data_IF_270195851750
#
_entry.id   IF_270195851750
#
_cell.length_a   1.000
_cell.length_b   1.000
_cell.length_c   1.000
_cell.angle_alpha   90.00
_cell.angle_beta   90.00
_cell.angle_gamma   90.00
#
_symmetry.space_group_name_H-M   'P 1'
#
loop_
_entity.id
_entity.type
_entity.pdbx_description
1 polymer ?
#
# COMPACT_ATOMS: atom_id res chain seq x y z
N UNK A 1 28.67 -11.74 -6.21
CA UNK A 1 27.41 -11.83 -4.46
C UNK A 1 26.30 -10.73 -5.20
N UNK A 2 25.02 -11.72 -5.81
CA UNK A 2 23.81 -10.72 -6.53
C UNK A 2 23.26 -9.65 -5.43
N UNK A 3 23.97 -8.35 -5.46
CA UNK A 3 23.00 -7.09 -5.36
C UNK A 3 21.74 -7.66 -5.81
N UNK A 4 20.71 -8.49 -4.78
CA UNK A 4 19.48 -8.32 -5.01
C UNK A 4 18.81 -7.04 -4.46
N UNK A 5 18.71 -5.89 -5.17
CA UNK A 5 18.09 -4.72 -4.80
C UNK A 5 16.98 -5.21 -4.57
N UNK A 6 16.09 -5.45 -3.45
CA UNK A 6 15.06 -5.43 -3.13
C UNK A 6 14.18 -4.41 -4.16
N UNK A 7 13.20 -5.09 -4.95
CA UNK A 7 12.62 -3.80 -5.25
C UNK A 7 11.62 -3.39 -4.35
N UNK A 8 11.53 -1.80 -4.81
CA UNK A 8 11.03 -0.73 -3.78
C UNK A 8 9.75 -1.34 -3.15
N UNK A 9 8.78 -1.42 -3.50
CA UNK A 9 7.94 -2.57 -2.58
C UNK A 9 7.72 -3.24 -1.89
N UNK A 10 8.92 -4.48 -2.06
CA UNK A 10 8.99 -4.99 -0.84
C UNK A 10 9.82 -4.00 0.30
N UNK A 11 10.59 -3.36 0.15
CA UNK A 11 10.90 -2.32 1.29
C UNK A 11 9.79 -1.77 2.09
N UNK A 12 9.01 -1.39 0.98
CA UNK A 12 7.45 -0.32 1.80
C UNK A 12 6.81 -1.33 2.48
N UNK A 13 6.66 -2.62 2.21
CA UNK A 13 6.14 -3.99 2.98
C UNK A 13 6.83 -4.18 4.27
N UNK A 14 7.49 -4.06 3.96
CA UNK A 14 8.85 -4.59 5.60
C UNK A 14 8.45 -3.44 6.54
N UNK A 15 8.57 -2.12 5.88
CA UNK A 15 8.87 -0.89 6.89
C UNK A 15 7.07 -0.99 6.95
N UNK A 16 6.16 -1.12 6.38
CA UNK A 16 4.50 -1.01 6.67
C UNK A 16 4.57 -2.11 8.30
N UNK A 17 5.23 -3.71 7.73
CA UNK A 17 5.10 -4.41 9.10
C UNK A 17 5.57 -4.27 10.27
N UNK A 18 6.70 -3.33 10.13
CA UNK A 18 7.38 -3.00 11.39
C UNK A 18 6.98 -2.34 12.06
N UNK A 19 6.48 -0.83 11.11
CA UNK A 19 5.40 0.05 12.16
C UNK A 19 3.91 -0.54 12.18
N UNK A 20 3.71 -1.64 11.36
CA UNK A 20 2.06 -2.39 12.13
C UNK A 20 2.76 -3.36 13.81
N UNK A 21 3.60 -4.10 13.47
CA UNK A 21 4.54 -4.34 14.77
C UNK A 21 4.34 -3.70 15.94
N UNK A 22 4.93 -2.77 15.80
CA UNK A 22 5.03 -1.67 16.67
C UNK A 22 4.13 -0.99 17.18
N UNK A 23 3.00 -0.38 16.49
CA UNK A 23 1.49 -0.68 16.79
C UNK A 23 0.93 -1.65 17.55
N UNK A 24 1.12 -2.64 17.46
CA UNK A 24 0.28 -3.82 17.84
C UNK A 24 1.33 -3.83 19.38
N UNK A 25 2.88 -3.68 19.42
CA UNK A 25 3.73 -3.52 20.75
C UNK A 25 3.13 -2.11 21.58
N UNK A 26 2.54 -1.66 21.25
CA UNK A 26 2.84 0.07 21.83
C UNK A 26 3.99 0.52 21.50
N UNK A 27 4.64 0.64 20.86
CA UNK A 27 6.19 0.96 20.34
C UNK A 27 6.13 1.25 19.40
N UNK A 28 5.19 1.79 18.01
CA UNK A 28 4.58 2.81 17.28
C UNK A 28 4.80 3.91 17.19
N UNK A 29 4.70 4.99 16.86
CA UNK A 29 4.26 6.03 16.71
C UNK A 29 3.33 6.05 15.88
N UNK A 30 2.14 7.49 15.96
CA UNK A 30 1.11 7.89 15.20
C UNK A 30 1.57 8.51 13.90
N UNK A 31 3.10 9.30 14.10
CA UNK A 31 3.92 9.81 12.88
C UNK A 31 4.53 9.47 11.85
N UNK A 32 4.77 7.87 12.59
CA UNK A 32 5.45 6.70 11.90
C UNK A 32 4.75 5.94 11.06
N UNK A 33 3.49 5.84 11.08
CA UNK A 33 2.43 4.88 10.36
C UNK A 33 1.56 6.19 9.84
N UNK A 34 1.46 7.27 9.62
CA UNK A 34 1.59 8.50 8.49
C UNK A 34 2.34 8.68 7.28
N UNK A 35 3.85 8.63 7.88
CA UNK A 35 4.52 8.50 7.17
C UNK A 35 4.90 7.46 5.87
N UNK A 36 4.54 6.16 6.48
CA UNK A 36 4.64 4.97 6.13
C UNK A 36 3.21 4.71 4.85
N UNK A 37 2.19 5.61 5.02
CA UNK A 37 0.89 5.45 4.91
C UNK A 37 0.82 6.38 3.02
N UNK A 38 1.83 7.79 3.48
CA UNK A 38 1.86 8.38 2.59
C UNK A 38 2.93 8.26 1.73
N UNK A 39 3.85 7.40 2.18
CA UNK A 39 5.70 7.05 1.27
C UNK A 39 4.25 5.89 0.29
N UNK A 40 3.43 4.94 0.74
CA UNK A 40 3.03 3.58 0.15
C UNK A 40 1.68 4.60 -0.97
N UNK A 41 0.63 5.31 -0.68
CA UNK A 41 0.22 6.29 -1.46
C UNK A 41 0.90 7.14 -2.67
N UNK A 42 2.35 7.54 -2.41
CA UNK A 42 2.88 8.64 -3.53
C UNK A 42 3.84 7.41 -3.98
N UNK A 43 4.17 6.32 -3.48
CA UNK A 43 4.88 5.31 -4.26
C UNK A 43 4.10 4.46 -5.41
N UNK A 44 5.16 4.31 -6.48
CA UNK A 44 4.52 3.52 -8.14
C UNK A 44 4.92 2.39 -7.76
N UNK A 45 3.85 1.63 -7.36
CA UNK A 45 3.94 0.04 -7.35
C UNK A 45 3.03 -0.46 -8.15
N UNK A 46 3.51 -1.62 -9.11
CA UNK A 46 2.52 -2.57 -9.95
C UNK A 46 1.31 -3.04 -9.28
N UNK A 47 -0.17 -3.17 -9.54
CA UNK A 47 -1.16 -3.18 -9.04
C UNK A 47 -1.10 -4.69 -8.49
N UNK A 48 -0.22 -6.10 -8.87
CA UNK A 48 -0.06 -6.89 -7.95
C UNK A 48 0.66 -6.75 -6.92
N UNK A 49 1.61 -5.70 -6.26
CA UNK A 49 1.91 -5.68 -5.03
C UNK A 49 0.79 -4.29 -4.27
N UNK A 50 0.11 -3.90 -4.90
CA UNK A 50 -0.69 -2.92 -4.39
C UNK A 50 -1.56 -3.79 -3.76
N UNK A 51 -2.23 -5.13 -4.55
CA UNK A 51 -3.30 -5.59 -3.83
C UNK A 51 -2.66 -6.69 -2.89
N UNK A 52 -1.51 -7.36 -3.15
CA UNK A 52 -1.43 -8.06 -1.92
C UNK A 52 -0.61 -7.21 -0.74
N UNK A 53 -0.41 -6.33 -0.60
CA UNK A 53 -1.05 -5.07 0.80
C UNK A 53 -1.62 -4.74 0.73
N UNK A 54 -3.13 -4.74 0.13
CA UNK A 54 -4.86 -4.29 0.71
C UNK A 54 -4.83 -5.46 1.35
N UNK A 55 -4.72 -6.59 1.02
CA UNK A 55 -4.99 -8.28 1.64
C UNK A 55 -4.25 -8.43 2.95
N UNK A 56 -2.98 -7.89 3.15
CA UNK A 56 -1.97 -7.88 3.73
C UNK A 56 -2.40 -7.16 5.12
N UNK A 57 -2.78 -5.91 5.11
CA UNK A 57 -2.77 -4.73 5.53
C UNK A 57 -4.60 -4.34 5.43
N UNK A 58 -5.40 -5.62 5.21
CA UNK A 58 -7.41 -4.92 5.07
C UNK A 58 -7.70 -5.00 6.77
N UNK A 59 -6.35 -5.25 8.34
CA UNK A 59 -7.27 -5.01 9.02
C UNK A 59 -6.24 -3.90 9.81
N UNK A 60 -5.42 -3.45 8.91
CA UNK A 60 -4.71 -1.91 9.62
C UNK A 60 -5.38 -0.90 10.23
N UNK A 61 -6.84 -0.59 9.11
CA UNK A 61 -7.65 0.56 9.88
C UNK A 61 -8.36 0.46 11.11
N UNK A 62 -8.86 -1.33 11.26
CA UNK A 62 -9.43 -1.77 12.69
C UNK A 62 -8.23 -1.95 13.33
N UNK A 63 -6.91 -1.53 13.55
CA UNK A 63 -5.74 -1.64 14.31
C UNK A 63 -6.00 -0.55 14.51
N UNK A 64 -5.92 0.71 13.84
CA UNK A 64 -5.63 1.89 14.20
C UNK A 64 -6.84 2.85 14.92
N UNK A 65 -7.85 2.19 14.88
CA UNK A 65 -9.25 2.82 15.77
C UNK A 65 -9.25 2.26 16.90
N UNK A 66 -8.46 0.44 17.00
CA UNK A 66 -8.74 0.27 18.61
C UNK A 66 -7.07 0.63 19.41
N UNK A 67 -6.13 1.30 18.68
CA UNK A 67 -5.56 2.14 19.13
C UNK A 67 -5.53 3.85 19.58
N UNK A 68 -6.87 3.95 19.02
CA UNK A 68 -7.61 5.20 19.40
C UNK A 68 -7.06 6.58 17.86
N UNK A 69 -6.44 5.77 16.82
CA UNK A 69 -5.74 7.07 15.81
C UNK A 69 -7.18 6.88 14.66
N UNK A 70 -8.05 7.85 15.39
CA UNK A 70 -9.17 7.64 14.30
C UNK A 70 -8.85 8.21 12.73
N UNK A 71 -8.36 9.62 12.82
CA UNK A 71 -8.25 10.00 11.61
C UNK A 71 -6.61 9.12 10.92
N UNK A 72 -5.97 8.61 11.23
CA UNK A 72 -5.14 7.81 10.88
C UNK A 72 -5.80 6.57 10.00
N UNK A 73 -6.52 6.03 10.85
CA UNK A 73 -7.70 4.67 10.44
C UNK A 73 -8.28 4.98 9.09
N UNK A 74 -9.16 6.05 8.92
CA UNK A 74 -9.61 6.97 7.61
C UNK A 74 -8.56 6.74 6.71
N UNK A 75 -7.20 7.49 6.95
CA UNK A 75 -6.21 8.47 6.33
C UNK A 75 -6.07 6.32 5.34
N UNK A 76 -5.53 5.26 6.27
CA UNK A 76 -5.56 4.09 5.65
C UNK A 76 -5.99 3.60 4.85
N UNK A 77 -7.80 3.43 5.44
CA UNK A 77 -8.71 3.15 4.25
C UNK A 77 -9.04 3.51 3.31
N UNK A 78 -8.71 5.10 2.89
CA UNK A 78 -8.29 5.84 1.49
C UNK A 78 -6.90 5.27 0.89
N UNK A 79 -5.85 5.05 1.04
CA UNK A 79 -5.00 4.51 0.73
C UNK A 79 -4.88 2.94 0.09
N UNK A 80 -5.47 2.17 1.08
CA UNK A 80 -6.25 1.11 0.85
C UNK A 80 -7.00 0.96 -0.62
N UNK A 81 -8.11 1.89 -0.59
CA UNK A 81 -8.84 1.77 -1.52
C UNK A 81 -8.26 2.65 -2.86
N UNK A 82 -7.46 3.53 -2.61
CA UNK A 82 -6.89 3.62 -3.56
C UNK A 82 -6.03 2.83 -4.40
N UNK A 83 -5.08 2.08 -3.57
CA UNK A 83 -4.36 0.78 -4.00
C UNK A 83 -5.42 0.01 -4.89
N UNK A 84 -6.17 -0.54 -4.29
CA UNK A 84 -7.26 -1.19 -4.99
C UNK A 84 -7.69 -0.95 -6.20
N UNK A 85 -8.05 0.19 -6.39
CA UNK A 85 -8.64 0.83 -7.31
C UNK A 85 -7.54 1.13 -8.73
N UNK A 86 -6.17 1.10 -8.30
CA UNK A 86 -4.96 0.98 -9.21
C UNK A 86 -4.77 -0.42 -9.67
N UNK A 87 -5.50 -1.56 -9.17
CA UNK A 87 -5.86 -2.42 -9.84
C UNK A 87 -6.89 -2.88 -10.75
N UNK A 88 -8.06 -2.00 -10.91
CA UNK A 88 -8.57 -2.09 -11.49
C UNK A 88 -8.81 -0.88 -12.91
N UNK A 89 -7.44 -0.17 -12.72
CA UNK A 89 -7.39 0.59 -13.66
C UNK A 89 -6.44 0.21 -14.98
N UNK A 90 -6.08 -1.09 -14.48
CA UNK A 90 -5.24 -2.32 -15.57
C UNK A 90 -5.82 -3.25 -16.36
N UNK A 91 -7.24 -3.52 -15.62
CA UNK A 91 -8.02 -3.94 -16.32
C UNK A 91 -8.79 -3.15 -17.75
N UNK A 92 -9.12 -1.92 -17.61
CA UNK A 92 -9.48 -1.07 -18.73
C UNK A 92 -8.95 -0.33 -19.63
N UNK A 93 -7.54 -1.06 -19.91
CA UNK A 93 -6.83 -0.53 -21.17
C UNK A 93 -6.98 -1.58 -22.24
N UNK A 94 -8.67 -1.29 -22.73
CA UNK A 94 -8.31 -2.07 -23.99
C UNK A 94 -7.49 -1.03 -24.82
N UNK A 95 -6.26 -2.27 -25.27
CA UNK A 95 -5.22 -1.74 -25.82
C UNK A 95 -5.95 -1.37 -27.78
N UNK A 96 -5.66 -0.21 -27.79
CA UNK A 96 -5.65 -0.02 -29.39
C UNK A 96 -4.68 -0.62 -29.59
N UNK A 97 -5.43 -1.90 -30.57
CA UNK A 97 -4.99 -2.45 -31.52
C UNK A 97 -4.68 -1.25 -33.15
N UNK A 98 -3.54 -1.73 -33.24
CA UNK A 98 -3.12 -1.02 -34.68
C UNK A 98 -3.08 -1.87 -35.88
N UNK A 99 -4.64 -0.99 -36.60
CA UNK A 99 -5.40 -1.27 -37.32
C UNK A 99 -4.56 -1.14 -38.61
N UNK A 100 -3.72 -1.80 -39.12
CA UNK A 100 -2.82 -1.34 -40.51
C UNK A 100 -3.61 -0.88 -41.48
N UNK A 101 -3.40 0.00 -42.56
CA UNK A 101 -4.04 0.46 -43.87
C UNK A 101 -5.17 0.59 -44.63
N UNK A 102 -5.42 2.12 -44.98
CA UNK A 102 -5.56 1.88 -46.36
C UNK A 102 -4.30 3.03 -47.16
#
# INVERSE_FOLDING_TARGET
MADMKRPFHEVLATRLDIAVFGISRNLGTEKEVEIVLEVLHASRMPAAAACQLTEYFVNLPSLLTKAGWNDLSRRAERVLADLRSREDEKKEQPAPVPAVAQ
#
